data_IF_466332036986
#
_entry.id   IF_466332036986
#
_cell.length_a   1.000
_cell.length_b   1.000
_cell.length_c   1.000
_cell.angle_alpha   90.00
_cell.angle_beta   90.00
_cell.angle_gamma   90.00
#
_symmetry.space_group_name_H-M   'P 1'
#
loop_
_entity.id
_entity.type
_entity.pdbx_description
1 polymer ?
#
# COMPACT_ATOMS: atom_id res chain seq x y z
N UNK A 1 44.48 -16.05 38.53
CA UNK A 1 43.89 -16.90 37.01
C UNK A 1 42.87 -16.67 37.22
N UNK A 2 42.11 -16.18 36.95
CA UNK A 2 40.41 -16.82 37.07
C UNK A 2 39.37 -15.15 36.79
N UNK A 3 39.92 -14.62 36.20
CA UNK A 3 39.35 -13.19 36.84
C UNK A 3 39.04 -12.31 34.98
N UNK A 4 39.06 -13.21 34.14
CA UNK A 4 39.53 -13.01 32.37
C UNK A 4 37.86 -13.61 31.66
N UNK A 5 37.52 -14.89 32.48
CA UNK A 5 36.22 -15.61 32.10
C UNK A 5 34.70 -14.84 32.23
N UNK A 6 34.80 -13.74 33.06
CA UNK A 6 33.36 -13.29 33.23
C UNK A 6 33.13 -12.04 33.06
N UNK A 7 33.88 -11.51 32.19
CA UNK A 7 33.53 -10.06 31.44
C UNK A 7 33.26 -10.18 29.82
N UNK A 8 33.21 -11.15 29.41
CA UNK A 8 32.85 -11.76 28.25
C UNK A 8 31.31 -12.21 27.70
N UNK A 9 30.52 -12.50 28.50
CA UNK A 9 29.10 -12.99 28.82
C UNK A 9 28.17 -12.19 28.48
N UNK A 10 28.61 -10.74 29.45
CA UNK A 10 27.93 -9.85 29.34
C UNK A 10 27.45 -8.90 28.12
N UNK A 11 28.40 -8.68 27.35
CA UNK A 11 28.55 -7.87 26.22
C UNK A 11 27.80 -7.85 25.03
N UNK A 12 27.38 -9.57 25.03
CA UNK A 12 26.19 -10.02 23.98
C UNK A 12 24.72 -9.94 24.03
N UNK A 13 24.09 -9.44 25.09
CA UNK A 13 22.75 -9.60 25.84
C UNK A 13 21.74 -8.41 25.90
N UNK A 14 22.06 -7.22 25.20
CA UNK A 14 21.64 -6.12 25.40
C UNK A 14 20.79 -5.29 24.09
N UNK A 15 20.88 -6.15 22.69
CA UNK A 15 20.40 -5.61 21.72
C UNK A 15 19.50 -5.83 21.18
N UNK A 16 17.99 -6.58 21.82
CA UNK A 16 17.30 -7.39 21.66
C UNK A 16 15.72 -6.79 22.35
N UNK A 17 15.52 -5.65 22.29
CA UNK A 17 14.42 -4.45 23.00
C UNK A 17 14.14 -3.34 21.81
N UNK A 18 13.60 -3.22 21.24
CA UNK A 18 12.13 -3.47 20.58
C UNK A 18 12.31 -3.63 19.36
N UNK A 19 11.92 -4.37 18.00
CA UNK A 19 11.20 -3.93 16.81
C UNK A 19 9.74 -4.34 17.15
N UNK A 20 9.43 -2.57 17.21
CA UNK A 20 7.63 -2.76 17.86
C UNK A 20 7.30 -2.90 15.84
N UNK A 21 6.69 -4.31 15.61
CA UNK A 21 6.33 -5.08 14.21
C UNK A 21 4.84 -4.02 14.36
N UNK A 22 4.36 -2.90 14.37
CA UNK A 22 3.73 -2.01 14.27
C UNK A 22 2.96 -3.54 12.79
N UNK A 23 1.91 -3.99 13.11
CA UNK A 23 0.81 -4.75 12.16
C UNK A 23 0.08 -4.13 11.84
N UNK A 24 0.27 -2.55 11.23
CA UNK A 24 -0.90 -1.64 11.21
C UNK A 24 -1.37 -1.98 9.60
N UNK A 25 -2.54 -1.94 8.91
CA UNK A 25 -2.99 -2.09 7.67
C UNK A 25 -2.13 -0.91 6.62
N UNK A 26 -1.38 -1.70 5.89
CA UNK A 26 -0.62 -1.19 4.85
C UNK A 26 -1.70 0.05 4.24
N UNK A 27 -1.33 1.13 4.54
CA UNK A 27 -2.11 2.17 3.84
C UNK A 27 -1.43 3.16 2.58
N UNK A 28 -0.30 2.46 2.66
CA UNK A 28 0.71 3.13 1.57
C UNK A 28 1.32 1.95 0.36
N UNK A 29 0.88 2.39 -0.72
CA UNK A 29 1.54 1.48 -1.84
C UNK A 29 2.83 1.63 -2.39
N UNK A 30 3.81 0.76 -2.04
CA UNK A 30 4.66 1.05 -2.78
C UNK A 30 5.18 0.25 -4.21
N UNK A 31 5.73 1.74 -4.88
CA UNK A 31 5.73 0.96 -6.44
C UNK A 31 6.89 1.73 -6.64
N UNK A 32 7.50 0.90 -7.69
CA UNK A 32 8.39 1.23 -8.59
C UNK A 32 8.01 1.69 -10.64
N UNK A 33 8.66 1.97 -11.11
CA UNK A 33 8.32 2.16 -12.66
C UNK A 33 8.57 0.83 -13.20
N UNK A 34 7.72 0.42 -13.99
CA UNK A 34 7.59 -1.15 -14.87
C UNK A 34 6.10 -1.37 -13.48
N UNK A 35 5.96 -1.58 -12.81
CA UNK A 35 5.14 -2.01 -12.01
C UNK A 35 3.43 -2.52 -12.68
N UNK A 36 2.79 -3.26 -12.42
CA UNK A 36 1.56 -3.46 -12.85
C UNK A 36 0.44 -3.55 -11.38
N UNK A 37 -0.33 -2.59 -11.95
CA UNK A 37 -1.22 -2.40 -10.76
C UNK A 37 -2.80 -2.49 -11.46
N UNK A 38 -3.98 -2.92 -10.54
CA UNK A 38 -5.18 -1.74 -11.43
C UNK A 38 -5.33 -1.06 -10.60
N UNK A 39 -5.61 -0.02 -11.49
CA UNK A 39 -6.57 1.66 -11.21
C UNK A 39 -7.41 1.97 -11.71
N UNK A 40 -7.92 2.71 -10.87
CA UNK A 40 -9.39 3.57 -10.60
C UNK A 40 -9.39 4.30 -12.26
N UNK A 41 -10.39 3.68 -13.02
CA UNK A 41 -11.07 3.61 -14.41
C UNK A 41 -12.22 5.07 -14.86
N UNK A 42 -12.64 5.89 -13.35
CA UNK A 42 -13.43 6.61 -13.93
C UNK A 42 -13.18 8.29 -14.24
N UNK A 43 -11.64 8.35 -14.37
CA UNK A 43 -11.44 9.32 -15.53
C UNK A 43 -11.17 10.44 -14.46
N UNK A 44 -9.87 11.36 -14.63
CA UNK A 44 -9.72 12.42 -14.11
C UNK A 44 -9.99 13.03 -13.17
N UNK A 45 -11.31 13.10 -13.14
CA UNK A 45 -12.72 13.79 -12.10
C UNK A 45 -12.72 13.23 -11.19
N UNK A 46 -12.13 11.91 -10.98
CA UNK A 46 -12.97 10.90 -10.17
C UNK A 46 -11.38 11.12 -8.99
N UNK A 47 -11.79 11.40 -7.40
CA UNK A 47 -10.85 11.77 -6.44
C UNK A 47 -10.63 10.80 -5.80
N UNK A 48 -10.96 9.61 -5.77
CA UNK A 48 -11.09 8.03 -5.16
C UNK A 48 -9.39 7.35 -5.21
N UNK A 49 -8.87 7.99 -6.30
CA UNK A 49 -7.09 7.48 -6.79
C UNK A 49 -7.10 5.75 -5.81
N UNK A 50 -8.05 5.08 -6.13
CA UNK A 50 -8.14 3.38 -6.01
C UNK A 50 -7.01 3.04 -6.99
N UNK A 51 -6.45 2.19 -5.94
CA UNK A 51 -5.54 1.25 -6.49
C UNK A 51 -5.06 -0.69 -5.89
N UNK A 52 -4.96 -1.17 -6.59
CA UNK A 52 -5.22 -2.40 -6.27
C UNK A 52 -4.05 -3.25 -6.59
N UNK A 53 -3.46 -4.22 -6.25
CA UNK A 53 -2.93 -5.39 -6.64
C UNK A 53 -3.62 -6.85 -7.60
N UNK A 54 -4.62 -6.33 -7.38
CA UNK A 54 -5.92 -7.38 -7.69
C UNK A 54 -6.92 -6.87 -8.67
N UNK A 55 -7.23 -7.57 -9.67
CA UNK A 55 -8.27 -7.21 -10.41
C UNK A 55 -10.16 -6.90 -9.76
N UNK A 56 -10.36 -6.03 -9.90
CA UNK A 56 -11.76 -6.12 -9.01
C UNK A 56 -12.46 -4.69 -9.23
N UNK A 57 -13.25 -4.32 -8.73
CA UNK A 57 -14.49 -3.44 -8.45
C UNK A 57 -13.78 -2.10 -7.58
N UNK A 58 -13.65 -0.95 -8.03
CA UNK A 58 -12.91 0.30 -7.31
C UNK A 58 -14.02 0.14 -6.11
N UNK A 59 -13.90 1.14 -5.27
CA UNK A 59 -14.97 1.45 -4.12
C UNK A 59 -16.06 1.86 -4.63
N UNK A 60 -16.11 2.57 -6.13
CA UNK A 60 -17.63 3.05 -6.23
C UNK A 60 -18.16 2.07 -7.21
N UNK A 61 -17.42 1.28 -7.32
CA UNK A 61 -18.33 -0.01 -7.95
C UNK A 61 -18.15 -0.34 -9.58
N UNK A 62 -17.61 0.45 -10.05
CA UNK A 62 -16.70 -0.03 -11.50
C UNK A 62 -15.36 -0.68 -11.47
N UNK A 63 -15.70 -1.69 -12.78
CA UNK A 63 -13.91 -2.22 -12.95
C UNK A 63 -13.55 -1.13 -12.91
N UNK A 64 -12.36 -1.91 -12.43
CA UNK A 64 -10.47 -1.33 -12.46
C UNK A 64 -10.41 -1.61 -13.67
N UNK A 65 -9.72 -1.14 -14.30
CA UNK A 65 -8.49 -1.41 -15.39
C UNK A 65 -6.88 -1.55 -14.65
N UNK A 66 -6.29 -2.50 -15.54
CA UNK A 66 -5.08 -2.66 -15.66
C UNK A 66 -3.89 -1.43 -16.19
N UNK A 67 -3.42 -0.82 -15.20
CA UNK A 67 -2.54 0.27 -15.35
C UNK A 67 -0.44 0.07 -15.13
N UNK A 68 -0.07 0.53 -15.80
CA UNK A 68 1.50 0.43 -15.63
C UNK A 68 2.22 1.39 -15.33
N UNK A 69 2.95 1.32 -14.06
CA UNK A 69 3.21 2.54 -13.30
C UNK A 69 4.60 3.10 -14.07
N UNK A 70 4.58 4.55 -15.00
CA UNK A 70 5.65 5.25 -15.10
C UNK A 70 6.46 5.86 -14.74
N UNK A 71 5.95 6.31 -13.08
CA UNK A 71 6.92 7.07 -12.56
C UNK A 71 6.15 6.69 -11.09
N UNK A 72 7.07 6.18 -10.47
CA UNK A 72 6.81 6.37 -8.70
C UNK A 72 7.35 7.20 -8.20
N UNK A 73 6.96 8.10 -6.73
CA UNK A 73 7.55 9.28 -6.19
C UNK A 73 7.03 8.98 -4.88
N UNK A 74 7.36 9.85 -3.65
CA UNK A 74 7.19 9.89 -3.07
C UNK A 74 5.49 10.47 -2.39
N UNK A 75 4.83 9.22 -1.96
CA UNK A 75 2.79 9.81 -1.97
C UNK A 75 2.27 9.71 -3.31
N UNK A 76 3.20 9.68 -4.63
CA UNK A 76 2.55 9.39 -5.75
C UNK A 76 3.39 8.68 -6.87
N UNK A 77 2.17 8.18 -7.91
CA UNK A 77 2.60 7.15 -8.47
C UNK A 77 1.52 7.72 -10.04
N UNK A 78 2.49 7.84 -10.85
CA UNK A 78 1.98 7.99 -12.42
C UNK A 78 1.59 6.77 -13.65
N UNK A 79 0.53 6.64 -13.29
CA UNK A 79 -0.16 5.24 -14.32
C UNK A 79 -0.57 5.55 -15.67
N UNK A 80 -0.18 4.67 -16.58
CA UNK A 80 -0.72 4.79 -17.94
C UNK A 80 -1.54 3.42 -17.94
N UNK A 81 -2.27 3.39 -18.53
CA UNK A 81 -3.25 2.07 -19.20
C UNK A 81 -3.79 2.31 -20.31
N UNK A 82 -4.04 0.93 -20.94
CA UNK A 82 -4.79 1.02 -22.25
C UNK A 82 -6.21 1.58 -22.15
N UNK A 83 -6.32 2.49 -23.17
CA UNK A 83 -7.35 3.24 -23.43
C UNK A 83 -7.41 4.60 -22.80
N UNK A 84 -6.28 5.32 -21.80
CA UNK A 84 -6.07 6.23 -21.60
C UNK A 84 -5.32 7.38 -22.51
N UNK A 85 -6.05 8.19 -22.75
CA UNK A 85 -5.52 9.83 -23.72
C UNK A 85 -4.07 9.85 -23.48
N UNK A 86 -4.15 9.91 -21.67
CA UNK A 86 -2.86 10.69 -20.80
C UNK A 86 -2.67 9.82 -19.75
N UNK A 87 -1.21 10.38 -19.36
CA UNK A 87 -1.09 9.42 -17.83
C UNK A 87 -1.52 10.26 -16.81
N UNK A 88 -1.88 9.59 -15.71
CA UNK A 88 -2.90 10.03 -14.34
C UNK A 88 -2.03 9.71 -13.08
N UNK A 89 -1.84 10.43 -12.10
CA UNK A 89 -1.09 10.97 -11.00
C UNK A 89 -2.16 9.94 -10.18
N UNK A 90 -1.77 9.11 -9.10
CA UNK A 90 -2.75 8.35 -8.30
C UNK A 90 -1.74 8.87 -6.77
N UNK A 91 -2.29 9.09 -6.15
CA UNK A 91 -2.01 9.08 -4.46
C UNK A 91 -1.34 7.66 -3.97
N UNK A 92 -0.22 7.37 -3.44
CA UNK A 92 0.30 6.15 -3.16
C UNK A 92 0.06 5.62 -2.00
N UNK A 93 -0.74 6.53 -1.53
CA UNK A 93 -1.21 6.91 0.41
C UNK A 93 -2.54 6.79 0.50
N UNK A 94 -3.33 5.83 0.74
CA UNK A 94 -4.73 6.10 0.64
C UNK A 94 -5.46 6.33 2.39
N UNK A 95 -6.29 6.84 2.22
CA UNK A 95 -7.47 7.19 3.55
C UNK A 95 -7.80 5.96 4.20
N UNK A 96 -7.77 5.34 3.30
CA UNK A 96 -8.84 3.85 3.42
C UNK A 96 -8.00 2.70 2.98
N UNK A 97 -7.61 1.60 3.36
CA UNK A 97 -7.48 0.32 3.33
C UNK A 97 -7.84 -1.05 3.46
N UNK A 98 -7.91 -1.95 2.89
CA UNK A 98 -8.15 -3.29 3.51
C UNK A 98 -8.41 -3.76 5.00
N UNK A 99 -9.35 -4.49 5.43
CA UNK A 99 -9.94 -4.57 6.83
C UNK A 99 -9.29 -5.80 6.61
N UNK A 100 -8.50 -6.43 5.72
CA UNK A 100 -8.20 -8.17 5.84
C UNK A 100 -7.19 -8.13 6.65
N UNK A 101 -6.38 -7.19 7.60
CA UNK A 101 -5.23 -7.39 7.92
C UNK A 101 -3.97 -7.64 7.18
N UNK A 102 -2.87 -7.64 8.09
CA UNK A 102 -1.09 -7.48 7.31
C UNK A 102 -1.13 -8.45 6.48
N UNK A 103 -2.00 -9.45 6.33
CA UNK A 103 -1.79 -10.60 4.97
C UNK A 103 -2.68 -10.52 3.78
N UNK A 104 -3.42 -9.31 3.57
CA UNK A 104 -3.48 -9.18 2.74
C UNK A 104 -2.52 -8.91 1.39
N UNK A 105 -3.22 -9.65 0.41
CA UNK A 105 -2.07 -9.58 -1.20
C UNK A 105 -2.78 -8.24 -1.89
N UNK A 106 -4.02 -7.65 -1.31
CA UNK A 106 -4.70 -6.63 -2.77
C UNK A 106 -4.03 -5.38 -2.48
N UNK A 107 -3.66 -5.30 -1.18
CA UNK A 107 -3.10 -3.91 -0.27
C UNK A 107 -4.27 -2.56 -1.15
N UNK A 108 -5.28 -2.79 -1.32
CA UNK A 108 -5.82 -2.10 -2.00
C UNK A 108 -6.61 -0.88 -1.03
N UNK A 109 -6.04 0.27 -1.85
CA UNK A 109 -5.86 1.85 -0.93
C UNK A 109 -7.05 2.56 -2.06
N UNK A 110 -7.33 3.60 -0.94
CA UNK A 110 -8.51 4.59 -1.59
C UNK A 110 -8.20 5.99 -0.94
N UNK A 111 -8.95 7.08 -1.31
CA UNK A 111 -9.21 8.19 -0.67
C UNK A 111 -10.52 8.25 -0.38
N UNK A 112 -11.12 7.34 -0.92
CA UNK A 112 -12.69 7.19 -0.34
C UNK A 112 -13.40 5.62 0.38
N UNK A 113 -14.27 6.28 0.80
CA UNK A 113 -14.61 4.92 2.01
C UNK A 113 -15.16 3.91 0.67
N UNK A 114 -15.50 2.32 1.16
CA UNK A 114 -16.13 1.40 0.08
C UNK A 114 -15.81 0.42 0.53
N UNK A 115 -15.82 -1.12 -0.50
CA UNK A 115 -15.40 -2.30 -0.76
C UNK A 115 -14.09 -2.50 -1.16
N UNK A 116 -13.05 -3.41 -0.68
CA UNK A 116 -11.90 -3.67 -1.57
C UNK A 116 -11.88 -4.55 -2.63
N UNK A 117 -11.46 -4.80 -3.10
CA UNK A 117 -11.26 -5.51 -4.53
C UNK A 117 -11.79 -7.10 -4.23
N UNK A 118 -11.59 -7.37 -2.84
CA UNK A 118 -11.97 -8.92 -2.62
C UNK A 118 -13.61 -8.97 -2.07
N UNK A 119 -14.18 -7.50 -1.97
CA UNK A 119 -15.41 -7.58 -1.03
C UNK A 119 -15.72 -7.52 0.20
N UNK A 120 -14.54 -7.53 0.94
CA UNK A 120 -14.36 -6.66 2.39
C UNK A 120 -14.46 -5.42 2.62
N UNK A 121 -15.34 -4.82 3.65
CA UNK A 121 -15.21 -3.38 4.09
C UNK A 121 -13.55 -2.66 3.99
N UNK A 122 -13.38 -1.77 3.59
CA UNK A 122 -12.36 -0.83 3.98
C UNK A 122 -12.44 -0.12 5.17
N UNK A 123 -11.11 0.09 6.01
CA UNK A 123 -11.19 0.29 7.36
C UNK A 123 -10.03 2.32 6.95
N UNK A 124 -10.41 2.66 7.58
CA UNK A 124 -10.11 4.24 7.73
C UNK A 124 -8.54 4.32 8.17
N UNK A 125 -7.77 4.57 7.99
CA UNK A 125 -6.35 4.61 8.07
C UNK A 125 -5.54 5.98 8.48
N UNK A 126 -4.79 6.04 9.83
CA UNK A 126 -4.32 7.00 9.58
C UNK A 126 -2.94 7.35 8.72
N UNK A 127 -3.31 8.20 8.01
CA UNK A 127 -2.12 8.31 6.83
C UNK A 127 -0.52 9.80 7.70
N UNK A 128 0.43 8.66 7.62
CA UNK A 128 1.22 9.73 8.29
C UNK A 128 2.12 10.47 7.60
#
# INVERSE_FOLDING_TARGET
>A
MKRSALTGLVALLTVALAVVAFAGLKSTMELKAGDEIYACNCGEKCPCDSMSRNAGKCTCGKDMVKATVVKAEEGKATLKAEGWTKERAFKTTGQYACACGPACKCDTISQNPGKCTCGKDMEKVKVN
#
